data_IF_831540608866
#
_entry.id   IF_831540608866
#
_cell.length_a   1.000
_cell.length_b   1.000
_cell.length_c   1.000
_cell.angle_alpha   90.00
_cell.angle_beta   90.00
_cell.angle_gamma   90.00
#
_symmetry.space_group_name_H-M   'P 1'
#
loop_
_entity.id
_entity.type
_entity.pdbx_description
1 polymer ?
#
# COMPACT_ATOMS: atom_id res chain seq x y z
N UNK A 1 -29.68 47.26 -41.96
CA UNK A 1 -29.85 45.74 -40.78
C UNK A 1 -28.28 45.97 -40.22
N UNK A 2 -28.54 47.59 -39.34
CA UNK A 2 -27.73 47.61 -37.97
C UNK A 2 -28.12 48.74 -37.13
N UNK A 3 -28.96 48.46 -36.61
CA UNK A 3 -29.57 49.93 -36.20
C UNK A 3 -30.94 49.54 -34.71
N UNK A 4 -30.22 48.59 -34.41
CA UNK A 4 -31.19 47.89 -33.07
C UNK A 4 -30.61 47.47 -31.62
N UNK A 5 -28.52 47.89 -31.95
CA UNK A 5 -28.19 47.26 -30.69
C UNK A 5 -27.32 48.10 -29.64
N UNK A 6 -27.96 49.70 -30.02
CA UNK A 6 -27.29 50.84 -29.28
C UNK A 6 -28.23 51.57 -28.23
N UNK A 7 -29.06 51.05 -28.07
CA UNK A 7 -30.29 51.87 -27.01
C UNK A 7 -30.59 51.07 -25.62
N UNK A 8 -29.80 50.07 -25.13
CA UNK A 8 -30.10 49.45 -23.79
C UNK A 8 -28.65 50.03 -22.95
N UNK A 9 -27.71 50.48 -23.01
CA UNK A 9 -26.55 50.23 -21.98
C UNK A 9 -26.78 52.25 -21.84
N UNK A 10 -27.53 52.84 -21.63
CA UNK A 10 -27.89 54.45 -21.04
C UNK A 10 -29.07 54.49 -19.89
N UNK A 11 -29.59 53.55 -19.45
CA UNK A 11 -30.83 53.50 -18.24
C UNK A 11 -30.18 53.26 -16.69
N UNK A 12 -28.69 52.80 -16.37
CA UNK A 12 -28.39 52.31 -15.40
C UNK A 12 -27.18 53.15 -14.71
N UNK A 13 -27.39 54.17 -14.88
CA UNK A 13 -26.04 55.10 -14.49
C UNK A 13 -26.62 56.65 -14.02
N UNK A 14 -28.04 56.11 -13.09
CA UNK A 14 -28.25 58.22 -12.66
C UNK A 14 -28.91 57.62 -11.59
N UNK A 15 -29.11 56.82 -10.62
CA UNK A 15 -29.65 57.02 -8.92
C UNK A 15 -28.30 56.53 -7.72
N UNK A 16 -27.41 57.17 -7.74
CA UNK A 16 -26.35 56.65 -6.76
C UNK A 16 -25.55 58.01 -6.54
N UNK A 17 -26.66 59.24 -5.92
CA UNK A 17 -26.24 60.71 -5.51
C UNK A 17 -27.07 61.35 -4.89
N UNK A 18 -28.04 61.18 -3.74
CA UNK A 18 -28.20 61.94 -2.57
C UNK A 18 -29.19 61.52 -1.63
N UNK A 19 -27.82 61.30 -0.31
CA UNK A 19 -28.26 61.43 0.89
C UNK A 19 -26.57 60.83 1.87
N UNK A 20 -26.33 62.20 2.10
CA UNK A 20 -25.31 62.69 3.12
C UNK A 20 -25.72 63.79 3.82
N UNK A 21 -26.33 63.34 4.34
CA UNK A 21 -26.93 65.07 5.66
C UNK A 21 -28.06 64.35 6.72
N UNK A 22 -27.24 63.60 7.35
CA UNK A 22 -27.90 63.59 8.91
C UNK A 22 -27.29 63.30 9.99
N UNK A 23 -26.68 63.79 11.12
CA UNK A 23 -26.48 63.81 12.49
C UNK A 23 -26.38 62.53 13.50
N UNK A 24 -25.13 62.24 13.56
CA UNK A 24 -25.01 61.67 15.08
C UNK A 24 -25.80 60.27 15.29
N UNK A 25 -25.56 59.55 15.91
CA UNK A 25 -25.61 58.71 17.30
C UNK A 25 -25.04 57.24 16.92
N UNK A 26 -24.18 57.01 18.21
CA UNK A 26 -23.57 55.93 18.33
C UNK A 26 -23.92 54.26 17.41
N UNK A 27 -23.94 53.78 16.78
CA UNK A 27 -24.61 52.55 16.51
C UNK A 27 -23.44 51.26 17.03
N UNK A 28 -24.33 50.81 17.99
CA UNK A 28 -23.64 49.25 18.31
C UNK A 28 -23.71 48.76 17.24
N UNK A 29 -22.07 48.13 17.47
CA UNK A 29 -21.83 46.80 16.35
C UNK A 29 -23.22 45.70 16.26
N UNK A 30 -23.97 45.41 14.91
CA UNK A 30 -24.51 44.22 15.62
C UNK A 30 -23.55 43.19 14.87
N UNK A 31 -24.01 41.96 16.04
CA UNK A 31 -22.95 40.43 15.61
C UNK A 31 -23.34 40.10 14.07
N UNK A 32 -21.88 39.79 13.61
CA UNK A 32 -21.92 39.31 11.79
C UNK A 32 -22.52 38.04 11.57
N UNK A 33 -23.37 37.69 11.11
CA UNK A 33 -24.48 37.05 11.23
C UNK A 33 -22.84 35.72 10.65
N UNK A 34 -22.86 34.78 10.98
CA UNK A 34 -22.10 33.67 10.17
C UNK A 34 -23.08 32.97 9.45
N UNK A 35 -22.58 33.05 8.06
CA UNK A 35 -23.23 32.38 6.83
C UNK A 35 -23.25 31.37 7.08
N UNK A 36 -24.24 30.02 7.19
CA UNK A 36 -23.72 28.83 7.12
C UNK A 36 -23.08 27.90 6.65
N UNK A 37 -21.78 27.67 6.30
CA UNK A 37 -21.37 27.00 5.41
C UNK A 37 -22.15 25.99 4.68
N UNK A 38 -22.29 26.02 3.28
CA UNK A 38 -22.96 25.45 2.50
C UNK A 38 -22.20 24.07 2.49
N UNK A 39 -23.24 23.29 3.04
CA UNK A 39 -22.70 21.47 3.18
C UNK A 39 -22.29 21.40 1.30
N UNK A 40 -21.57 20.93 1.38
CA UNK A 40 -20.95 20.45 -0.29
C UNK A 40 -22.37 19.26 -0.95
N UNK A 41 -23.09 19.02 -1.73
CA UNK A 41 -23.66 18.08 -2.38
C UNK A 41 -23.37 16.53 -1.89
N UNK A 42 -24.14 15.85 -1.23
CA UNK A 42 -23.44 14.21 -0.85
C UNK A 42 -23.07 13.61 -2.30
N UNK A 43 -21.99 13.37 -2.28
CA UNK A 43 -21.01 13.19 -3.56
C UNK A 43 -22.11 11.46 -4.02
N UNK A 44 -22.21 11.55 -5.26
CA UNK A 44 -22.63 10.12 -5.12
C UNK A 44 -21.92 8.85 -5.48
N UNK A 45 -22.80 7.83 -4.96
CA UNK A 45 -22.14 6.30 -4.68
C UNK A 45 -21.12 5.80 -5.37
N UNK A 46 -19.94 5.65 -5.64
CA UNK A 46 -18.87 5.42 -6.64
C UNK A 46 -18.41 4.18 -5.98
N UNK A 47 -18.71 2.89 -6.70
CA UNK A 47 -17.78 1.59 -6.63
C UNK A 47 -16.40 1.46 -6.98
N UNK A 48 -15.77 1.65 -6.01
CA UNK A 48 -13.50 1.95 -5.79
C UNK A 48 -13.71 0.64 -6.17
N UNK A 49 -12.53 0.18 -7.49
CA UNK A 49 -12.04 -0.73 -7.99
C UNK A 49 -10.85 -1.70 -7.43
N UNK A 50 -10.29 -1.84 -6.66
CA UNK A 50 -9.49 -2.25 -6.13
C UNK A 50 -8.39 -3.50 -6.21
N UNK A 51 -7.28 -3.32 -6.43
CA UNK A 51 -6.51 -5.20 -6.84
C UNK A 51 -5.68 -5.24 -5.92
N UNK A 52 -5.14 -6.61 -5.22
CA UNK A 52 -4.21 -6.51 -4.60
C UNK A 52 -3.66 -7.80 -4.86
N UNK A 53 -2.53 -8.12 -4.58
CA UNK A 53 -1.02 -9.34 -4.62
C UNK A 53 -1.96 -10.53 -3.38
N UNK A 54 -2.26 -11.73 -4.42
CA UNK A 54 -2.20 -12.50 -3.43
C UNK A 54 -1.16 -13.22 -2.02
N UNK A 55 -1.31 -12.87 -0.89
CA UNK A 55 -0.62 -12.82 0.43
C UNK A 55 -0.71 -11.66 1.20
N UNK A 56 -0.01 -11.41 2.08
CA UNK A 56 -0.24 -10.49 3.34
C UNK A 56 -1.41 -9.01 2.90
N UNK A 57 -0.56 -8.52 1.60
CA UNK A 57 -1.21 -7.51 0.97
C UNK A 57 -2.73 -7.30 1.19
N UNK A 58 -3.56 -8.97 0.73
CA UNK A 58 -4.91 -9.19 0.64
C UNK A 58 -5.64 -9.52 1.61
N UNK A 59 -4.65 -10.32 2.63
CA UNK A 59 -5.41 -10.48 4.03
C UNK A 59 -5.90 -9.53 4.79
N UNK A 60 -5.59 -8.51 4.84
CA UNK A 60 -6.24 -7.62 5.77
C UNK A 60 -7.39 -6.83 5.32
N UNK A 61 -8.21 -7.23 3.95
CA UNK A 61 -9.38 -6.79 3.98
C UNK A 61 -10.43 -7.97 3.51
N UNK A 62 -10.31 -8.77 3.96
CA UNK A 62 -11.28 -10.09 3.76
C UNK A 62 -12.51 -9.61 5.20
N UNK A 63 -12.68 -9.06 5.90
CA UNK A 63 -13.97 -8.75 6.86
C UNK A 63 -14.70 -7.77 5.62
N UNK A 64 -14.04 -6.64 5.41
CA UNK A 64 -14.65 -5.36 4.36
C UNK A 64 -15.12 -6.29 2.81
N UNK A 65 -13.94 -7.33 2.17
CA UNK A 65 -14.44 -8.06 1.01
C UNK A 65 -15.65 -8.98 1.68
N UNK A 66 -16.36 -9.29 2.57
CA UNK A 66 -17.11 -10.30 3.05
C UNK A 66 -18.40 -9.17 3.28
N UNK A 67 -18.07 -8.29 3.86
CA UNK A 67 -19.19 -7.24 5.01
C UNK A 67 -20.00 -6.66 3.36
N UNK A 68 -19.26 -6.11 2.38
CA UNK A 68 -19.11 -5.07 1.48
C UNK A 68 -21.07 -5.57 0.60
N UNK A 69 -20.75 -6.51 0.52
CA UNK A 69 -22.10 -7.42 -0.59
C UNK A 69 -23.50 -7.30 0.20
N UNK A 70 -23.29 -7.03 1.36
CA UNK A 70 -24.37 -7.39 2.48
C UNK A 70 -24.94 -5.93 2.92
N UNK A 71 -24.43 -4.67 2.73
CA UNK A 71 -24.80 -3.35 3.08
C UNK A 71 -26.14 -2.78 3.01
N UNK A 72 -26.93 -3.81 1.41
CA UNK A 72 -28.08 -3.41 1.05
C UNK A 72 -28.39 -2.16 0.24
N UNK A 73 -27.05 -1.12 -0.21
CA UNK A 73 -26.92 -0.10 -0.97
C UNK A 73 -26.14 -0.57 -2.48
N UNK A 74 -26.17 -1.98 -2.47
CA UNK A 74 -24.87 -2.79 -3.66
C UNK A 74 -23.36 -2.59 -3.23
N UNK A 75 -22.85 -2.93 -3.64
CA UNK A 75 -20.88 -3.39 -3.63
C UNK A 75 -20.04 -1.86 -3.87
N UNK A 76 -20.05 -1.01 -2.37
CA UNK A 76 -18.75 -0.04 -2.62
C UNK A 76 -17.49 -0.02 -3.44
N UNK A 77 -17.26 -1.61 -3.10
CA UNK A 77 -16.21 -1.98 -3.54
C UNK A 77 -15.92 -3.00 -5.09
N UNK A 78 -15.20 -3.11 -5.79
CA UNK A 78 -15.31 -4.04 -6.60
C UNK A 78 -13.84 -4.81 -6.52
N UNK A 79 -13.30 -6.14 -6.38
CA UNK A 79 -11.95 -6.62 -5.48
C UNK A 79 -11.61 -7.37 -6.86
N UNK A 80 -10.12 -7.21 -6.72
CA UNK A 80 -9.01 -8.06 -7.74
C UNK A 80 -8.33 -8.38 -7.15
N UNK A 81 -7.84 -10.07 -7.30
CA UNK A 81 -6.52 -10.65 -7.04
C UNK A 81 -5.54 -11.42 -7.83
N UNK A 82 -4.42 -10.38 -7.65
CA UNK A 82 -3.43 -10.43 -9.20
C UNK A 82 -2.25 -11.82 -8.31
N UNK A 83 -1.67 -12.53 -9.28
CA UNK A 83 -0.47 -12.96 -8.28
C UNK A 83 0.98 -12.04 -8.25
N UNK A 84 1.05 -11.07 -9.42
CA UNK A 84 2.40 -10.42 -9.40
C UNK A 84 1.94 -8.72 -9.79
N UNK A 85 2.85 -7.92 -9.39
CA UNK A 85 2.59 -6.87 -9.20
C UNK A 85 2.40 -6.06 -11.06
N UNK A 86 2.93 -6.71 -11.88
CA UNK A 86 2.87 -6.62 -13.44
C UNK A 86 1.56 -6.59 -13.78
N UNK A 87 0.95 -7.25 -13.38
CA UNK A 87 -0.66 -7.86 -13.78
C UNK A 87 -1.60 -6.62 -13.34
N UNK A 88 -1.22 -6.20 -12.22
CA UNK A 88 -2.00 -4.98 -11.84
C UNK A 88 -1.54 -3.63 -12.10
N UNK A 89 -0.29 -2.92 -12.23
CA UNK A 89 0.67 -1.88 -12.40
C UNK A 89 -0.44 -1.38 -13.60
N UNK A 90 -0.06 -2.21 -14.97
CA UNK A 90 -0.93 -1.21 -16.14
C UNK A 90 -2.85 -0.78 -16.03
N UNK A 91 -3.55 -1.95 -15.07
CA UNK A 91 -4.59 -1.30 -14.72
C UNK A 91 -4.60 -0.12 -14.01
N UNK A 92 -3.90 0.40 -13.24
CA UNK A 92 -3.90 0.99 -12.22
C UNK A 92 -3.39 2.60 -13.03
N UNK A 93 -1.96 2.77 -13.34
CA UNK A 93 -2.06 3.51 -14.73
C UNK A 93 -2.91 4.24 -15.92
N UNK A 94 -3.83 2.99 -16.13
CA UNK A 94 -4.67 3.31 -17.35
C UNK A 94 -5.91 4.07 -16.88
N UNK A 95 -6.37 3.32 -15.35
CA UNK A 95 -7.68 4.18 -14.52
C UNK A 95 -8.44 2.71 -15.18
N UNK A 96 -8.26 1.07 -15.28
CA UNK A 96 -9.28 0.35 -15.04
C UNK A 96 -9.21 0.12 -13.14
N UNK A 97 -8.18 0.69 -12.37
CA UNK A 97 -8.13 0.60 -11.09
C UNK A 97 -8.27 1.48 -10.74
N UNK A 98 -8.89 1.81 -9.40
CA UNK A 98 -8.78 2.84 -8.61
C UNK A 98 -7.91 3.19 -7.58
N UNK A 99 -7.66 2.08 -6.78
CA UNK A 99 -6.74 1.41 -5.76
C UNK A 99 -5.96 0.06 -6.30
N UNK A 100 -4.71 0.04 -5.69
CA UNK A 100 -4.47 -1.19 -5.45
C UNK A 100 -3.75 -1.28 -4.35
N UNK A 101 -2.94 -2.54 -3.90
CA UNK A 101 -2.13 -3.11 -2.65
C UNK A 101 -0.61 -3.26 -3.30
N UNK A 102 0.44 -2.63 -3.34
CA UNK A 102 1.91 -3.05 -3.98
C UNK A 102 2.66 -2.90 -3.25
N UNK A 103 4.06 -3.90 -3.52
CA UNK A 103 5.26 -4.00 -2.41
C UNK A 103 5.46 -2.26 -2.53
N UNK A 104 5.89 -1.71 -0.67
CA UNK A 104 6.07 -0.43 -0.69
C UNK A 104 7.17 0.54 -1.92
N UNK A 105 8.24 -0.15 -2.30
CA UNK A 105 9.37 0.19 -2.98
C UNK A 105 8.34 0.81 -4.49
N UNK A 106 7.68 -0.26 -4.61
CA UNK A 106 6.90 -0.11 -5.87
C UNK A 106 5.77 0.98 -6.68
N UNK A 107 5.49 1.12 -5.13
CA UNK A 107 4.55 2.57 -5.11
C UNK A 107 6.00 3.90 -5.57
N UNK A 108 6.58 3.79 -4.85
CA UNK A 108 7.47 4.78 -5.07
C UNK A 108 7.77 5.40 -6.95
N UNK A 109 8.16 4.08 -7.07
CA UNK A 109 8.86 3.72 -8.44
C UNK A 109 7.54 4.40 -9.52
N UNK A 110 6.27 4.20 -9.11
CA UNK A 110 5.18 4.14 -9.61
C UNK A 110 4.55 5.57 -9.34
N UNK A 111 4.92 6.28 -8.81
CA UNK A 111 4.66 7.73 -8.44
C UNK A 111 5.46 8.32 -9.14
N UNK A 112 6.85 8.26 -9.21
CA UNK A 112 7.81 8.96 -10.23
C UNK A 112 7.76 8.31 -11.60
N UNK A 113 7.37 7.53 -12.07
CA UNK A 113 7.37 7.03 -13.60
C UNK A 113 5.29 7.80 -14.08
N UNK A 114 4.81 8.28 -12.98
CA UNK A 114 2.83 8.71 -13.52
C UNK A 114 3.34 9.96 -12.95
N UNK A 115 4.66 10.92 -12.59
CA UNK A 115 5.06 12.22 -12.42
C UNK A 115 3.99 12.48 -11.19
N UNK A 116 3.67 12.01 -10.29
CA UNK A 116 2.67 12.02 -9.25
C UNK A 116 1.66 12.02 -9.29
N UNK A 117 0.93 11.00 -10.46
CA UNK A 117 -0.49 10.39 -10.48
C UNK A 117 -1.24 9.51 -9.42
N UNK A 118 0.68 8.77 -8.86
CA UNK A 118 0.21 7.50 -8.08
C UNK A 118 0.37 7.98 -6.52
N UNK A 119 -0.54 7.72 -5.64
CA UNK A 119 0.17 8.21 -3.99
C UNK A 119 -0.87 6.87 -2.98
N UNK A 120 0.13 6.95 -2.05
CA UNK A 120 0.06 6.26 -0.92
C UNK A 120 -0.91 6.58 -0.13
N UNK A 121 -1.62 5.61 0.20
CA UNK A 121 -2.50 6.06 1.33
C UNK A 121 -2.84 5.26 2.86
N UNK A 122 -2.06 4.10 2.68
CA UNK A 122 -1.74 3.58 3.96
C UNK A 122 0.10 2.59 3.52
N UNK A 123 0.55 2.33 4.48
CA UNK A 123 1.39 1.06 4.73
C UNK A 123 0.20 0.06 5.48
N UNK A 124 0.25 -1.07 4.70
CA UNK A 124 -1.20 -2.23 5.30
C UNK A 124 0.08 -3.47 5.44
N UNK A 125 1.31 -3.79 5.12
CA UNK A 125 1.98 -4.97 5.53
C UNK A 125 3.46 -4.37 6.08
N UNK A 126 4.01 -4.67 7.21
CA UNK A 126 5.65 -4.33 7.63
C UNK A 126 6.14 -6.12 7.14
N UNK A 127 7.34 -5.72 8.01
CA UNK A 127 8.16 -7.18 7.28
C UNK A 127 7.73 -8.07 7.52
N UNK A 128 7.64 -9.37 6.55
CA UNK A 128 7.31 -10.30 6.17
C UNK A 128 8.24 -12.01 5.31
N UNK A 129 9.20 -11.17 5.33
CA UNK A 129 10.09 -12.02 4.64
C UNK A 129 11.38 -12.72 5.55
N UNK A 130 11.25 -13.88 4.89
CA UNK A 130 12.13 -14.81 5.88
C UNK A 130 13.18 -15.51 4.73
N UNK A 131 14.31 -15.99 5.28
CA UNK A 131 14.92 -17.24 4.67
C UNK A 131 14.65 -18.22 5.28
N UNK A 132 14.21 -19.22 4.45
CA UNK A 132 13.81 -20.52 4.75
C UNK A 132 14.66 -21.54 4.33
N UNK A 133 15.56 -22.89 5.02
CA UNK A 133 16.00 -23.61 4.62
C UNK A 133 15.40 -25.14 4.78
N UNK A 134 15.96 -26.19 3.86
CA UNK A 134 15.78 -27.36 4.21
C UNK A 134 16.85 -27.99 4.68
N UNK A 135 17.47 -27.68 5.70
CA UNK A 135 18.80 -27.91 6.08
C UNK A 135 19.02 -27.45 7.02
N UNK A 136 20.72 -27.20 8.08
CA UNK A 136 21.03 -26.77 8.87
C UNK A 136 22.45 -26.09 8.91
N UNK A 137 22.71 -25.45 7.49
CA UNK A 137 23.97 -24.02 7.46
C UNK A 137 23.77 -23.04 7.04
N UNK A 138 22.35 -22.58 7.79
CA UNK A 138 22.13 -21.02 7.47
C UNK A 138 21.70 -20.79 9.13
N UNK A 139 22.84 -20.02 9.86
CA UNK A 139 22.47 -19.13 11.24
C UNK A 139 22.74 -18.34 11.70
N UNK A 140 23.34 -17.30 10.59
CA UNK A 140 23.36 -16.00 9.91
C UNK A 140 23.66 -15.49 8.89
N UNK A 141 23.31 -14.39 8.31
CA UNK A 141 23.32 -13.68 6.79
C UNK A 141 24.78 -14.31 6.01
N UNK A 142 25.29 -14.11 7.27
CA UNK A 142 27.18 -14.31 6.73
C UNK A 142 27.20 -15.86 5.88
N UNK A 143 26.14 -16.79 6.28
CA UNK A 143 26.50 -18.46 6.20
C UNK A 143 25.83 -18.20 4.37
N UNK A 144 25.15 -17.30 3.97
CA UNK A 144 24.47 -17.16 2.73
C UNK A 144 25.55 -16.79 1.51
N UNK A 145 26.64 -16.92 1.89
CA UNK A 145 27.70 -16.56 0.85
C UNK A 145 28.18 -17.97 0.49
N UNK A 146 28.77 -18.08 -0.77
CA UNK A 146 28.49 -19.18 -1.44
C UNK A 146 27.38 -19.86 -2.13
N UNK A 147 25.96 -19.08 -1.15
CA UNK A 147 24.82 -20.48 -1.64
C UNK A 147 24.12 -19.95 -2.89
N UNK A 148 23.49 -20.68 -3.33
CA UNK A 148 22.14 -20.36 -4.38
C UNK A 148 20.76 -19.86 -3.47
N UNK A 149 20.22 -18.93 -3.37
CA UNK A 149 18.89 -18.93 -2.79
C UNK A 149 17.76 -18.59 -3.88
N UNK A 150 16.65 -19.50 -3.59
CA UNK A 150 15.69 -19.01 -4.46
C UNK A 150 14.64 -18.02 -4.26
N UNK A 151 14.25 -16.64 -5.17
CA UNK A 151 13.50 -15.89 -4.44
C UNK A 151 12.71 -15.83 -5.88
N UNK A 152 11.55 -14.69 -5.40
CA UNK A 152 10.31 -14.43 -6.17
C UNK A 152 10.56 -13.12 -6.19
N UNK A 153 9.60 -11.80 -6.93
CA UNK A 153 9.50 -10.57 -6.33
C UNK A 153 10.73 -9.66 -6.90
N UNK A 154 11.81 -10.08 -8.14
CA UNK A 154 12.49 -9.74 -8.66
C UNK A 154 12.26 -8.21 -8.80
N UNK A 155 12.62 -6.85 -9.01
CA UNK A 155 12.03 -5.51 -8.89
C UNK A 155 11.28 -5.04 -7.85
N UNK A 156 11.16 -5.58 -6.86
CA UNK A 156 10.34 -5.46 -5.95
C UNK A 156 11.29 -5.82 -4.35
N UNK A 157 10.19 -5.29 -3.26
CA UNK A 157 10.66 -5.19 -1.85
C UNK A 157 11.65 -6.45 -1.50
N UNK A 158 10.79 -7.89 -2.00
CA UNK A 158 11.95 -9.11 -1.80
C UNK A 158 13.53 -8.79 -2.15
N UNK A 159 13.55 -8.87 -3.14
CA UNK A 159 14.94 -8.36 -3.91
C UNK A 159 15.56 -7.35 -3.16
N UNK A 160 15.22 -5.90 -3.32
CA UNK A 160 15.97 -4.86 -2.81
C UNK A 160 16.45 -5.34 -0.96
N UNK A 161 15.72 -5.67 -0.44
CA UNK A 161 15.52 -6.06 0.88
C UNK A 161 16.37 -7.10 1.39
N UNK A 162 16.67 -8.28 0.50
CA UNK A 162 17.66 -8.77 0.25
C UNK A 162 19.07 -8.29 0.36
N UNK A 163 19.35 -7.54 -0.93
CA UNK A 163 20.23 -6.93 -1.48
C UNK A 163 20.90 -6.45 -0.36
N UNK A 164 19.86 -5.41 -0.03
CA UNK A 164 20.49 -4.42 1.14
C UNK A 164 20.85 -5.34 2.18
N UNK A 165 20.40 -6.43 2.88
CA UNK A 165 20.71 -6.71 4.25
C UNK A 165 22.38 -7.61 3.66
N UNK A 166 22.07 -8.05 2.65
CA UNK A 166 23.32 -9.02 2.10
C UNK A 166 24.83 -8.04 1.92
N UNK A 167 24.49 -6.90 1.61
CA UNK A 167 25.37 -5.82 1.50
C UNK A 167 25.94 -5.12 3.15
N UNK A 168 25.14 -4.96 3.84
CA UNK A 168 25.27 -4.22 4.95
C UNK A 168 25.82 -5.71 6.38
N UNK A 169 26.12 -7.15 5.58
CA UNK A 169 26.81 -7.89 6.49
C UNK A 169 28.23 -8.65 5.80
N UNK A 170 28.82 -7.51 4.84
CA UNK A 170 30.02 -7.82 4.06
C UNK A 170 29.62 -8.80 2.84
N UNK A 171 28.57 -9.55 2.18
CA UNK A 171 28.50 -10.10 0.83
C UNK A 171 27.83 -9.01 -0.62
N UNK A 172 28.86 -9.43 -1.31
CA UNK A 172 28.42 -9.27 -2.33
C UNK A 172 26.94 -9.71 -3.23
N UNK A 173 25.69 -8.92 -3.56
CA UNK A 173 24.60 -9.88 -3.89
C UNK A 173 25.06 -10.25 -5.16
N UNK A 174 25.86 -9.73 -5.56
CA UNK A 174 25.93 -9.92 -7.93
C UNK A 174 27.03 -11.32 -7.62
N UNK A 175 28.18 -11.08 -6.76
CA UNK A 175 29.15 -12.47 -6.56
C UNK A 175 29.26 -13.44 -5.74
N UNK A 176 29.30 -12.60 -4.60
CA UNK A 176 29.09 -14.08 -4.07
C UNK A 176 28.08 -14.53 -3.00
N UNK A 177 26.67 -14.46 -3.54
CA UNK A 177 25.45 -15.33 -3.63
C UNK A 177 25.01 -15.57 -4.95
N UNK A 178 24.04 -16.81 -5.40
CA UNK A 178 23.38 -16.63 -6.50
C UNK A 178 21.77 -16.33 -5.97
N UNK A 179 21.49 -15.81 -6.71
CA UNK A 179 20.06 -15.44 -6.44
C UNK A 179 18.69 -16.08 -7.71
N UNK A 180 18.56 -16.73 -7.68
CA UNK A 180 17.10 -17.67 -8.78
C UNK A 180 15.99 -17.41 -8.65
N UNK A 181 15.74 -16.37 -9.33
CA UNK A 181 14.60 -15.53 -9.67
C UNK A 181 13.40 -16.59 -10.47
N UNK A 182 12.22 -16.48 -9.95
CA UNK A 182 10.91 -17.31 -9.93
C UNK A 182 10.05 -16.01 -10.45
N UNK A 183 9.34 -16.51 -10.88
CA UNK A 183 7.95 -16.01 -11.10
C UNK A 183 7.19 -15.25 -10.51
N UNK A 184 6.79 -16.49 -9.16
CA UNK A 184 6.10 -16.20 -8.43
C UNK A 184 6.89 -17.16 -6.62
N UNK A 185 6.23 -16.70 -6.10
CA UNK A 185 6.30 -17.72 -4.50
C UNK A 185 6.02 -18.84 -4.87
N UNK A 186 5.43 -19.19 -5.45
CA UNK A 186 4.45 -20.59 -5.41
C UNK A 186 5.80 -21.80 -5.93
N UNK A 187 6.59 -20.95 -7.33
CA UNK A 187 7.66 -21.89 -8.23
C UNK A 187 8.76 -22.24 -6.58
N UNK A 188 9.17 -21.14 -6.28
CA UNK A 188 9.91 -20.98 -5.13
C UNK A 188 9.62 -22.26 -3.98
N UNK A 189 8.20 -22.69 -3.52
CA UNK A 189 7.78 -23.45 -2.89
C UNK A 189 8.13 -24.84 -3.37
N UNK A 190 7.92 -24.81 -4.35
CA UNK A 190 7.84 -25.96 -5.65
C UNK A 190 9.88 -26.51 -6.09
N UNK A 191 10.03 -25.22 -5.75
CA UNK A 191 11.90 -26.13 -5.91
C UNK A 191 12.32 -26.58 -4.08
N UNK A 192 11.90 -26.07 -3.44
CA UNK A 192 12.23 -26.59 -2.32
C UNK A 192 11.60 -27.84 -2.09
N UNK A 193 10.08 -28.37 -2.00
CA UNK A 193 9.41 -29.30 -2.08
C UNK A 193 10.26 -30.45 -2.85
N UNK A 194 10.23 -30.34 -4.53
CA UNK A 194 11.09 -30.96 -5.37
C UNK A 194 12.79 -31.30 -4.77
N UNK A 195 13.13 -30.87 -3.67
CA UNK A 195 14.85 -30.91 -3.69
C UNK A 195 15.85 -30.08 -4.76
N UNK A 196 15.28 -29.51 -5.54
CA UNK A 196 16.07 -28.28 -6.78
C UNK A 196 16.44 -27.49 -5.90
N UNK A 197 16.10 -26.80 -5.08
CA UNK A 197 16.47 -25.79 -4.11
C UNK A 197 16.79 -26.70 -2.34
N UNK A 198 17.79 -25.72 -1.56
CA UNK A 198 18.00 -26.03 -0.18
C UNK A 198 16.96 -24.61 0.40
N UNK A 199 17.73 -23.80 -0.06
CA UNK A 199 17.03 -22.38 0.80
C UNK A 199 16.44 -21.32 -0.28
N UNK A 200 15.51 -20.54 0.26
CA UNK A 200 14.53 -19.91 -0.32
C UNK A 200 14.12 -18.41 0.24
N UNK A 201 14.15 -17.61 -0.07
CA UNK A 201 13.07 -16.04 0.13
C UNK A 201 12.05 -16.45 0.21
N UNK A 202 11.51 -16.70 1.14
CA UNK A 202 9.60 -16.54 1.15
C UNK A 202 9.13 -16.06 1.69
N UNK A 203 7.68 -14.63 1.59
CA UNK A 203 7.28 -13.96 2.44
C UNK A 203 6.04 -15.37 3.53
N UNK A 204 5.44 -15.03 4.02
CA UNK A 204 4.60 -15.30 4.63
C UNK A 204 3.50 -15.20 3.88
N UNK A 205 2.11 -15.99 3.18
CA UNK A 205 2.13 -17.01 4.13
C UNK A 205 2.97 -18.10 3.53
N UNK A 206 3.62 -17.97 2.83
CA UNK A 206 4.59 -18.88 1.88
C UNK A 206 5.88 -19.42 2.63
N UNK A 207 6.10 -18.87 3.62
CA UNK A 207 7.02 -20.10 4.63
C UNK A 207 6.21 -20.78 5.51
N UNK A 208 4.84 -21.00 5.78
CA UNK A 208 4.03 -21.92 6.24
C UNK A 208 3.52 -22.90 5.22
N UNK A 209 2.87 -22.24 3.97
CA UNK A 209 2.70 -23.58 2.83
C UNK A 209 3.79 -24.34 2.41
N UNK A 210 5.35 -23.62 2.75
CA UNK A 210 6.23 -24.61 2.34
C UNK A 210 6.61 -25.64 3.29
N UNK A 211 6.60 -25.26 4.58
CA UNK A 211 6.64 -25.68 6.01
C UNK A 211 5.15 -27.42 6.27
N UNK A 212 4.29 -26.38 5.42
CA UNK A 212 3.09 -28.07 5.49
C UNK A 212 3.25 -29.12 4.76
N UNK A 213 4.46 -28.96 3.05
CA UNK A 213 4.67 -29.73 2.55
C UNK A 213 6.06 -30.23 2.81
N UNK A 214 7.27 -30.06 3.53
CA UNK A 214 8.23 -30.39 3.84
C UNK A 214 8.45 -30.38 4.96
N UNK A 215 9.28 -31.66 5.49
CA UNK A 215 9.28 -32.25 6.80
C UNK A 215 10.47 -31.68 6.81
N UNK A 216 11.02 -31.02 8.15
CA UNK A 216 11.70 -30.76 8.95
C UNK A 216 12.63 -28.63 8.26
N UNK A 217 11.91 -28.68 7.15
CA UNK A 217 11.79 -26.85 6.68
C UNK A 217 12.34 -26.31 7.92
N UNK A 218 12.92 -25.25 8.26
CA UNK A 218 13.00 -24.37 8.63
C UNK A 218 13.03 -23.08 8.67
N UNK A 219 12.67 -21.93 9.14
CA UNK A 219 13.01 -20.41 9.58
C UNK A 219 14.71 -20.42 9.74
N UNK A 220 15.17 -20.07 9.12
CA UNK A 220 16.36 -20.13 9.17
C UNK A 220 16.92 -18.24 9.81
N UNK A 221 16.77 -17.23 9.09
CA UNK A 221 16.49 -15.82 9.39
C UNK A 221 15.12 -15.24 9.08
N UNK A 222 15.00 -14.64 9.89
CA UNK A 222 14.00 -13.56 9.64
C UNK A 222 14.42 -12.30 9.53
N UNK A 223 13.56 -11.76 8.40
CA UNK A 223 14.43 -10.77 7.42
C UNK A 223 13.99 -9.49 8.21
N UNK A 224 13.19 -9.02 8.89
CA UNK A 224 12.67 -8.39 9.89
C UNK A 224 13.72 -8.09 10.99
N UNK A 225 14.14 -9.08 11.89
CA UNK A 225 14.93 -8.90 12.74
C UNK A 225 16.18 -8.64 12.38
N UNK A 226 16.51 -8.87 10.95
CA UNK A 226 17.83 -8.97 10.77
C UNK A 226 18.35 -7.24 10.12
N UNK A 227 16.60 -6.55 9.94
CA UNK A 227 16.70 -5.36 9.18
C UNK A 227 17.03 -4.60 10.52
N UNK A 228 16.04 -4.87 11.37
CA UNK A 228 16.37 -4.10 13.08
C UNK A 228 17.66 -4.16 13.87
N UNK A 229 18.62 -4.96 13.33
CA UNK A 229 19.77 -5.13 14.12
C UNK A 229 20.55 -4.29 13.67
N UNK A 230 20.40 -3.52 12.12
CA UNK A 230 21.03 -3.00 11.48
C UNK A 230 21.32 -1.41 12.31
N UNK A 231 20.17 -0.84 13.23
CA UNK A 231 19.81 0.11 13.37
C UNK A 231 19.75 1.55 12.94
N UNK A 232 19.57 1.43 11.86
CA UNK A 232 19.36 2.38 10.51
C UNK A 232 17.99 3.28 10.90
N UNK A 233 17.89 3.49 11.47
CA UNK A 233 16.01 4.09 12.09
C UNK A 233 14.95 4.19 10.89
N UNK A 234 15.05 2.82 10.38
CA UNK A 234 13.83 2.93 9.53
C UNK A 234 13.52 1.07 10.09
N UNK A 235 12.17 0.50 9.45
CA UNK A 235 11.66 -0.79 9.49
C UNK A 235 11.29 -1.37 8.10
N UNK A 236 11.51 -2.35 8.29
CA UNK A 236 11.20 -3.03 7.00
C UNK A 236 9.57 -3.17 6.58
N UNK A 237 9.32 -2.40 5.53
CA UNK A 237 7.90 -2.45 4.45
C UNK A 237 7.80 -3.33 3.77
N UNK A 238 6.78 -3.72 3.49
CA UNK A 238 6.55 -5.11 2.45
C UNK A 238 5.76 -4.53 1.54
N UNK A 239 4.38 -3.81 2.15
CA UNK A 239 3.46 -3.42 1.31
C UNK A 239 2.43 -2.25 1.84
N UNK A 240 2.26 -2.01 0.64
CA UNK A 240 1.30 -0.66 1.07
C UNK A 240 0.02 -0.17 0.14
N UNK A 241 -1.15 0.63 0.26
CA UNK A 241 -2.02 1.01 -0.34
C UNK A 241 -1.74 1.97 -1.31
N UNK A 242 -1.74 1.98 -2.59
CA UNK A 242 -1.51 3.71 -3.59
C UNK A 242 -3.36 3.64 -4.19
N UNK A 243 -3.00 4.77 -4.42
CA UNK A 243 -4.60 5.03 -5.20
C UNK A 243 -4.02 6.30 -6.41
N UNK A 244 -4.84 6.00 -7.17
CA UNK A 244 -4.87 7.36 -8.41
C UNK A 244 -5.28 8.73 -7.70
N UNK A 245 -4.21 9.39 -7.88
CA UNK A 245 -4.85 11.01 -7.60
C UNK A 245 -5.81 11.98 -7.94
N UNK A 246 -6.03 11.36 -9.53
CA UNK A 246 -7.22 11.86 -9.59
C UNK A 246 -8.60 11.26 -9.33
N UNK A 247 -8.61 9.98 -8.29
CA UNK A 247 -9.89 9.62 -7.98
C UNK A 247 -10.08 10.34 -6.60
N UNK A 248 -8.62 9.71 -5.67
CA UNK A 248 -8.20 10.61 -4.76
C UNK A 248 -9.02 12.38 -4.42
N UNK A 249 -8.79 12.66 -5.23
CA UNK A 249 -9.37 14.19 -5.93
C UNK A 249 -10.74 14.55 -6.31
N UNK A 250 -11.64 13.64 -7.03
CA UNK A 250 -12.94 13.33 -7.31
C UNK A 250 -13.65 12.56 -5.89
N UNK A 251 -13.00 11.83 -5.83
CA UNK A 251 -14.01 10.98 -4.50
C UNK A 251 -13.32 11.00 -3.34
N UNK A 252 -12.75 12.06 -2.35
CA UNK A 252 -12.53 11.75 -1.10
C UNK A 252 -12.78 11.25 0.27
N UNK A 253 -14.40 11.53 0.19
CA UNK A 253 -14.99 10.61 0.66
C UNK A 253 -15.76 8.90 0.36
N UNK A 254 -15.21 8.77 -0.20
CA UNK A 254 -14.85 7.06 -0.90
C UNK A 254 -13.53 6.64 -0.31
N UNK A 255 -12.59 7.73 -0.60
CA UNK A 255 -10.94 7.05 0.02
C UNK A 255 -11.21 7.29 1.81
N UNK A 256 -11.86 8.27 2.32
CA UNK A 256 -11.89 8.40 3.65
C UNK A 256 -12.57 7.09 4.65
N UNK A 257 -14.13 6.76 3.68
CA UNK A 257 -14.53 5.27 3.89
C UNK A 257 -13.85 4.29 3.82
N UNK A 258 -12.79 3.92 2.43
CA UNK A 258 -12.05 3.06 2.24
C UNK A 258 -11.17 2.96 3.81
N UNK A 259 -10.80 4.17 4.04
CA UNK A 259 -9.32 3.90 4.94
C UNK A 259 -10.15 3.65 6.49
N UNK A 260 -11.46 3.97 6.70
CA UNK A 260 -11.83 3.68 7.74
C UNK A 260 -12.39 2.32 7.77
N UNK A 261 -13.12 1.99 6.81
CA UNK A 261 -13.75 0.30 6.99
C UNK A 261 -12.58 -1.00 6.88
N UNK A 262 -11.28 0.16 6.17
CA UNK A 262 -9.88 -1.32 6.13
C UNK A 262 -9.18 -1.13 6.98
N UNK A 263 -8.95 -0.19 7.91
CA UNK A 263 -8.51 -0.58 9.45
C UNK A 263 -9.25 -1.56 10.73
N UNK A 264 -10.92 -1.07 10.30
CA UNK A 264 -11.80 -1.65 11.00
C UNK A 264 -11.57 -3.19 10.84
N UNK A 265 -11.59 -3.64 9.08
CA UNK A 265 -11.32 -4.91 8.93
C UNK A 265 -9.64 -5.74 9.04
N UNK A 266 -8.54 -4.53 9.64
CA UNK A 266 -7.16 -5.46 9.93
C UNK A 266 -7.67 -5.48 11.31
N UNK A 267 -8.28 -4.84 11.75
CA UNK A 267 -8.02 -4.85 13.08
C UNK A 267 -8.91 -6.32 13.75
N UNK A 268 -10.26 -6.67 13.08
CA UNK A 268 -10.86 -7.75 13.13
C UNK A 268 -9.86 -8.87 12.75
N UNK A 269 -9.16 -9.07 11.63
CA UNK A 269 -8.11 -10.33 11.04
C UNK A 269 -7.15 -10.43 12.16
N UNK A 270 -6.76 -9.39 12.60
CA UNK A 270 -5.55 -9.61 13.52
C UNK A 270 -6.56 -9.99 15.25
N UNK A 271 -7.37 -10.07 15.50
CA UNK A 271 -8.98 -10.50 16.58
C UNK A 271 -9.20 -11.50 16.30
N UNK A 272 -9.28 -11.91 15.18
CA UNK A 272 -10.26 -13.03 14.98
C UNK A 272 -9.92 -13.99 13.88
N UNK A 273 -8.33 -14.67 14.19
CA UNK A 273 -7.42 -15.27 12.91
C UNK A 273 -8.14 -16.63 12.81
N UNK A 274 -8.90 -17.30 13.71
CA UNK A 274 -10.06 -18.68 13.04
C UNK A 274 -10.89 -18.12 11.58
N UNK A 275 -11.43 -16.84 12.26
CA UNK A 275 -12.69 -16.50 11.23
C UNK A 275 -12.13 -15.93 9.92
N UNK A 276 -11.07 -15.33 10.33
CA UNK A 276 -9.67 -14.63 8.98
C UNK A 276 -9.68 -15.32 8.29
N UNK A 277 -8.97 -16.45 9.07
CA UNK A 277 -8.65 -18.16 7.86
C UNK A 277 -9.61 -18.15 6.82
N UNK A 278 -10.60 -18.31 7.43
CA UNK A 278 -12.14 -19.30 6.68
C UNK A 278 -12.52 -18.19 5.71
N UNK A 279 -12.08 -16.86 5.65
CA UNK A 279 -12.69 -15.95 4.66
C UNK A 279 -11.25 -15.97 3.76
N UNK A 280 -10.34 -15.79 4.19
CA UNK A 280 -8.82 -15.48 3.70
C UNK A 280 -8.90 -16.87 2.37
N UNK A 281 -9.10 -18.44 3.21
CA UNK A 281 -9.38 -19.63 2.11
C UNK A 281 -10.33 -19.25 1.42
N UNK A 282 -11.77 -18.62 1.60
CA UNK A 282 -12.68 -18.82 0.74
C UNK A 282 -12.64 -17.72 -0.48
N UNK A 283 -11.70 -16.61 -0.36
CA UNK A 283 -11.56 -15.21 -1.18
C UNK A 283 -10.47 -15.71 -2.45
N UNK A 284 -9.67 -17.41 -1.97
CA UNK A 284 -8.45 -18.09 -2.71
C UNK A 284 -6.66 -17.19 -2.62
N UNK A 285 -7.09 -16.34 -1.12
CA UNK A 285 -5.63 -15.79 -0.92
C UNK A 285 -4.74 -16.80 -0.67
N UNK A 286 -4.85 -17.61 0.62
CA UNK A 286 -4.82 -19.14 0.36
C UNK A 286 -5.19 -20.04 0.18
N UNK A 287 -4.76 -21.38 -0.08
CA UNK A 287 -5.41 -22.49 -0.64
C UNK A 287 -6.50 -23.29 0.91
N UNK A 288 -5.60 -22.83 1.98
CA UNK A 288 -6.57 -23.70 2.72
C UNK A 288 -6.76 -22.64 4.10
N UNK A 289 -7.98 -22.46 5.19
CA UNK A 289 -7.79 -22.10 6.39
C UNK A 289 -7.01 -22.39 7.24
N UNK A 290 -6.58 -23.65 7.24
CA UNK A 290 -5.58 -23.67 8.32
C UNK A 290 -4.14 -23.66 8.05
N UNK A 291 -3.56 -23.23 6.90
CA UNK A 291 -2.82 -22.67 6.17
C UNK A 291 -2.60 -21.07 7.00
N UNK A 292 -3.50 -20.36 6.78
CA UNK A 292 -4.05 -19.27 6.80
C UNK A 292 -3.81 -18.82 8.20
N UNK A 293 -4.13 -19.43 9.16
CA UNK A 293 -4.69 -19.10 10.81
C UNK A 293 -3.04 -19.67 11.20
N UNK A 294 -2.52 -20.48 10.72
CA UNK A 294 -0.98 -20.19 11.16
C UNK A 294 0.03 -19.48 10.93
N UNK A 295 -0.29 -18.63 9.62
CA UNK A 295 0.34 -18.26 8.90
C UNK A 295 0.22 -15.94 9.62
N UNK A 296 -1.34 -15.95 9.74
CA UNK A 296 -1.83 -14.78 9.99
C UNK A 296 -0.85 -14.13 11.31
N UNK A 297 -0.09 -14.49 12.08
CA UNK A 297 -0.15 -14.11 13.53
C UNK A 297 1.91 -13.54 13.39
N UNK A 298 2.09 -14.00 11.91
CA UNK A 298 3.54 -13.41 11.23
C UNK A 298 3.39 -13.00 10.07
N UNK A 299 1.74 -12.04 9.55
CA UNK A 299 1.97 -11.63 8.54
C UNK A 299 2.18 -10.05 8.91
N UNK A 300 2.05 -9.53 9.93
CA UNK A 300 2.52 -8.23 10.10
C UNK A 300 1.32 -7.08 9.40
N UNK A 301 0.36 -7.68 9.18
CA UNK A 301 -0.92 -6.74 8.60
C UNK A 301 -1.44 -5.69 9.58
N UNK A 302 -1.42 -4.49 9.47
CA UNK A 302 -1.78 -3.09 9.55
C UNK A 302 -2.46 -2.50 8.50
N UNK A 303 -2.89 -1.35 9.04
CA UNK A 303 -3.42 0.21 8.46
C UNK A 303 -2.94 1.41 9.14
N UNK A 304 -1.46 1.85 8.54
CA UNK A 304 -1.14 3.00 8.86
C UNK A 304 -1.17 3.91 8.42
N UNK A 305 -1.75 5.08 8.66
CA UNK A 305 -2.21 5.94 7.50
C UNK A 305 -1.56 7.80 8.43
N UNK A 306 -1.21 8.43 7.50
CA UNK A 306 -1.36 9.73 7.63
C UNK A 306 0.17 9.73 8.16
N UNK A 307 0.47 10.50 9.43
CA UNK A 307 2.09 11.68 9.63
C UNK A 307 2.56 10.24 9.91
N UNK A 308 2.08 9.19 10.52
CA UNK A 308 3.24 7.72 10.56
C UNK A 308 3.25 7.03 9.28
N UNK A 309 2.79 6.93 8.77
CA UNK A 309 2.70 6.26 7.32
C UNK A 309 4.19 7.17 6.63
N UNK A 310 3.96 7.80 6.51
CA UNK A 310 5.07 9.31 6.12
C UNK A 310 6.23 8.84 6.87
N UNK A 311 6.32 9.08 7.85
CA UNK A 311 7.80 8.83 8.38
C UNK A 311 8.35 7.95 8.58
N UNK A 312 7.66 6.39 8.44
CA UNK A 312 7.83 5.16 8.29
C UNK A 312 8.17 4.59 7.30
N UNK A 313 7.35 5.55 6.05
CA UNK A 313 7.25 4.89 4.15
C UNK A 313 8.69 5.93 4.03
N UNK A 314 8.59 7.09 4.16
CA UNK A 314 9.96 7.65 3.91
C UNK A 314 11.62 6.90 4.56
N UNK A 315 11.01 7.06 5.61
CA UNK A 315 12.77 6.32 6.28
C UNK A 315 12.98 5.19 5.63
N UNK A 316 11.79 4.41 5.51
CA UNK A 316 12.22 3.25 4.54
C UNK A 316 12.54 3.20 3.38
N UNK A 317 12.17 3.85 2.65
CA UNK A 317 12.31 4.15 1.17
C UNK A 317 13.70 5.19 1.23
N UNK A 318 14.01 6.12 1.84
CA UNK A 318 15.59 6.84 2.22
C UNK A 318 16.59 5.49 2.20
N UNK A 319 16.49 4.58 2.83
CA UNK A 319 17.06 3.55 2.82
C UNK A 319 17.68 2.68 1.93
N UNK A 320 16.37 2.14 1.01
CA UNK A 320 16.44 1.67 -0.16
C UNK A 320 17.36 2.54 -1.46
N UNK A 321 16.80 3.65 -1.48
CA UNK A 321 17.36 5.24 -2.28
C UNK A 321 19.13 5.04 -2.30
N UNK A 322 19.64 5.39 -0.91
CA UNK A 322 21.01 5.20 -0.37
C UNK A 322 21.86 3.79 -0.75
N UNK A 323 20.82 2.43 -0.87
CA UNK A 323 21.89 2.07 -1.14
C UNK A 323 21.53 1.46 -3.19
N UNK A 324 20.57 1.83 -2.92
CA UNK A 324 20.24 1.58 -4.52
C UNK A 324 18.90 2.34 -5.23
N UNK A 325 19.21 3.45 -5.73
CA UNK A 325 18.73 4.43 -6.24
C UNK A 325 17.42 4.55 -7.49
N UNK A 326 17.85 3.04 -8.02
CA UNK A 326 16.94 3.01 -9.15
C UNK A 326 15.80 1.69 -8.42
N UNK A 327 15.66 1.12 -6.91
CA UNK A 327 14.77 0.54 -6.29
C UNK A 327 13.48 0.97 -6.17
N UNK A 328 13.91 2.65 -6.07
CA UNK A 328 12.88 3.31 -5.50
C UNK A 328 12.11 4.41 -6.79
N UNK A 329 12.58 4.39 -7.70
CA UNK A 329 12.58 4.67 -9.14
C UNK A 329 13.39 5.92 -9.50
N UNK A 330 14.42 6.07 -9.03
CA UNK A 330 15.58 6.88 -9.48
C UNK A 330 15.66 8.25 -8.73
N UNK A 331 14.39 8.58 -7.90
CA UNK A 331 14.56 9.96 -6.64
C UNK A 331 13.63 9.49 -5.63
N UNK A 332 13.81 10.21 -4.60
CA UNK A 332 12.55 10.01 -3.72
C UNK A 332 11.49 10.45 -4.22
N UNK A 333 10.18 10.49 -3.61
CA UNK A 333 9.23 10.73 -3.78
C UNK A 333 9.10 11.95 -2.85
N UNK A 334 7.98 13.11 -3.54
CA UNK A 334 8.06 14.14 -3.07
C UNK A 334 7.01 14.36 -1.95
N UNK A 335 6.58 15.56 -0.74
CA UNK A 335 5.44 15.64 0.42
C UNK A 335 4.18 14.49 -0.62
N UNK A 336 3.92 15.00 -1.53
CA UNK A 336 2.32 14.54 -2.28
C UNK A 336 2.28 13.42 -2.22
N UNK A 337 3.20 12.83 -1.74
CA UNK A 337 3.04 10.89 -2.29
C UNK A 337 2.63 10.53 -1.08
N UNK A 338 2.36 11.16 0.12
CA UNK A 338 1.74 10.33 1.09
C UNK A 338 0.69 11.18 1.72
N UNK A 339 -0.72 10.33 1.51
CA UNK A 339 -2.00 11.32 1.81
C UNK A 339 -1.73 11.33 3.09
N UNK A 340 -2.48 12.42 3.59
CA UNK A 340 -2.86 12.88 4.65
C UNK A 340 -1.90 13.37 5.67
N UNK A 341 -0.96 13.66 5.20
CA UNK A 341 0.56 14.20 6.26
C UNK A 341 0.44 15.77 6.15
N UNK A 342 -0.49 16.48 5.85
CA UNK A 342 -0.72 18.13 5.67
C UNK A 342 -2.33 17.94 6.56
N UNK A 343 -3.17 16.81 6.45
CA UNK A 343 -4.41 17.38 7.21
C UNK A 343 -4.46 17.75 8.55
#
# INVERSE_FOLDING_TARGET
MNLLKKTICAALALTLALSLAACGKKAEEAPAQEVPAQEAPPEEPVTTRIAALKGPTAMGRVKLMHDDPQSGEGPMYAFTLAGAADEVTPSLIKGDLDMACVPANLASVLYNKTEGEIITLAVNTLGVLYIVENGNAVSSMADLAGKTIVAAGKGSTPEYALRYLLTENGIDPDTDVTIDWKSEHAECVAALASGSATIALLPQPFVTVAQTKIENLRVALDLTAEWDALDNGSGLITGVVVARKAFVEEHPAAVDTFLRNYAESVDWVNSNTADAAALISEFGIVEAAPIAEKALPHCNIVCITGEEMGAKLSGYLQVLFDAEPTSVGGKLPGEDFYYGQNA
#
